data_IF_822715383611
#
_entry.id   IF_822715383611
#
_cell.length_a   1.000
_cell.length_b   1.000
_cell.length_c   1.000
_cell.angle_alpha   90.00
_cell.angle_beta   90.00
_cell.angle_gamma   90.00
#
_symmetry.space_group_name_H-M   'P 1'
#
loop_
_entity.id
_entity.type
_entity.pdbx_description
1 polymer ?
#
# COMPACT_ATOMS: atom_id res chain seq x y z
N UNK A 1 -22.68 1.05 27.27
CA UNK A 1 -21.90 1.86 26.33
C UNK A 1 -20.26 1.61 26.55
N UNK A 2 -19.56 0.94 25.82
CA UNK A 2 -18.09 0.83 25.88
C UNK A 2 -17.42 1.94 26.57
N UNK A 3 -16.63 1.70 27.82
CA UNK A 3 -15.64 2.56 28.76
C UNK A 3 -14.64 2.99 27.53
N UNK A 4 -13.79 4.21 28.17
CA UNK A 4 -12.79 4.82 26.84
C UNK A 4 -11.55 4.01 27.14
N UNK A 5 -11.43 2.94 28.66
CA UNK A 5 -10.65 1.89 28.58
C UNK A 5 -10.48 0.43 27.63
N UNK A 6 -11.74 0.48 27.34
CA UNK A 6 -12.12 -0.60 26.69
C UNK A 6 -11.95 -0.66 24.71
N UNK A 7 -11.91 1.12 24.61
CA UNK A 7 -11.93 1.69 23.53
C UNK A 7 -10.71 2.16 22.71
N UNK A 8 -9.85 1.97 23.90
CA UNK A 8 -7.92 2.21 23.63
C UNK A 8 -7.83 0.58 23.08
N UNK A 9 -8.52 -0.45 24.01
CA UNK A 9 -7.30 -1.83 23.79
C UNK A 9 -8.10 -2.06 22.64
N UNK A 10 -9.24 -2.05 22.12
CA UNK A 10 -9.70 -2.61 21.18
C UNK A 10 -9.26 -1.57 19.47
N UNK A 11 -8.95 -0.54 19.68
CA UNK A 11 -8.00 0.48 18.75
C UNK A 11 -6.83 -0.40 18.85
N UNK A 12 -6.34 -0.57 19.91
CA UNK A 12 -4.63 -1.62 20.08
C UNK A 12 -4.81 -2.41 19.43
N UNK A 13 -5.23 -3.29 19.39
CA UNK A 13 -5.57 -4.74 19.04
C UNK A 13 -5.90 -4.33 17.70
N UNK A 14 -6.83 -3.86 17.02
CA UNK A 14 -7.16 -4.17 15.95
C UNK A 14 -5.71 -3.35 15.12
N UNK A 15 -5.43 -2.18 15.75
CA UNK A 15 -4.05 -1.39 14.98
C UNK A 15 -2.89 -2.71 14.99
N UNK A 16 -2.66 -3.06 15.65
CA UNK A 16 -1.47 -4.60 16.00
C UNK A 16 -1.90 -5.49 14.98
N UNK A 17 -3.43 -6.27 14.90
CA UNK A 17 -3.53 -7.35 14.30
C UNK A 17 -3.82 -6.84 12.35
N UNK A 18 -3.86 -5.31 11.95
CA UNK A 18 -3.77 -4.90 10.61
C UNK A 18 -2.48 -5.44 10.68
N UNK A 19 -1.56 -4.42 11.39
CA UNK A 19 -0.10 -4.52 11.14
C UNK A 19 0.67 -6.13 10.90
N UNK A 20 0.28 -6.86 11.54
CA UNK A 20 1.02 -7.76 11.81
C UNK A 20 0.05 -9.06 10.44
N UNK A 21 -1.17 -9.34 10.72
CA UNK A 21 -1.73 -10.04 9.90
C UNK A 21 -2.75 -9.46 8.62
N UNK A 22 -2.63 -7.90 8.03
CA UNK A 22 -2.64 -7.59 6.82
C UNK A 22 -1.54 -7.08 6.01
N UNK A 23 -0.34 -6.18 6.45
CA UNK A 23 0.65 -5.85 5.97
C UNK A 23 2.26 -6.63 5.96
N UNK A 24 2.61 -6.69 7.14
CA UNK A 24 4.14 -6.87 7.06
C UNK A 24 4.14 -8.45 7.54
N UNK A 25 3.46 -8.92 8.54
CA UNK A 25 3.69 -10.11 9.26
C UNK A 25 2.99 -11.51 7.96
N UNK A 26 2.71 -10.81 7.20
CA UNK A 26 2.42 -11.80 5.53
C UNK A 26 3.60 -11.35 5.20
N UNK A 27 3.58 -10.59 4.83
CA UNK A 27 5.08 -10.18 3.85
C UNK A 27 6.14 -10.90 4.49
N UNK A 28 6.73 -10.83 5.47
CA UNK A 28 7.84 -11.12 5.59
C UNK A 28 7.80 -12.55 6.00
N UNK A 29 6.14 -12.99 6.55
CA UNK A 29 6.64 -14.62 6.48
C UNK A 29 6.48 -15.07 5.66
N UNK A 30 5.68 -14.46 3.86
CA UNK A 30 6.27 -15.10 2.93
C UNK A 30 7.78 -14.83 2.45
N UNK A 31 8.08 -14.23 2.66
CA UNK A 31 9.59 -13.78 2.00
C UNK A 31 10.45 -15.34 2.56
N UNK A 32 9.85 -15.05 3.97
CA UNK A 32 11.06 -15.65 4.96
C UNK A 32 10.73 -17.29 4.73
N UNK A 33 9.56 -17.79 4.24
CA UNK A 33 9.40 -19.21 3.41
C UNK A 33 9.91 -19.41 2.34
N UNK A 34 10.10 -18.11 1.70
CA UNK A 34 10.78 -18.42 0.31
C UNK A 34 12.50 -18.45 0.37
N UNK A 35 12.89 -17.43 1.24
CA UNK A 35 13.73 -17.79 1.51
C UNK A 35 14.56 -18.98 2.19
N UNK A 36 13.77 -19.47 2.89
CA UNK A 36 14.32 -20.60 3.47
C UNK A 36 14.42 -21.45 2.25
N UNK A 37 13.58 -21.99 1.07
CA UNK A 37 13.45 -22.29 0.39
C UNK A 37 14.64 -22.52 -0.83
N UNK A 38 14.75 -20.71 -1.16
CA UNK A 38 15.65 -20.28 -2.51
C UNK A 38 17.26 -19.64 -1.87
N UNK A 39 16.98 -19.31 -0.77
CA UNK A 39 18.33 -18.35 -0.13
C UNK A 39 18.80 -17.36 -0.37
N UNK A 40 17.27 -16.62 -1.32
CA UNK A 40 16.99 -15.06 -1.70
C UNK A 40 16.04 -14.88 -1.30
N UNK A 41 16.92 -13.52 -0.70
CA UNK A 41 15.25 -12.43 -0.51
C UNK A 41 14.41 -11.98 -1.66
N UNK A 42 15.51 -11.84 -2.41
CA UNK A 42 15.25 -10.98 -3.86
C UNK A 42 14.64 -12.31 -5.25
N UNK A 43 13.54 -12.03 -5.68
CA UNK A 43 13.09 -13.02 -6.56
C UNK A 43 14.28 -12.96 -7.90
N UNK A 44 14.16 -14.48 -8.18
CA UNK A 44 15.45 -14.36 -9.37
C UNK A 44 14.77 -15.12 -10.62
N UNK A 45 13.81 -15.39 -10.59
CA UNK A 45 12.65 -16.02 -11.69
C UNK A 45 11.30 -15.57 -11.50
N UNK A 46 10.42 -15.05 -12.37
CA UNK A 46 9.22 -14.91 -12.40
C UNK A 46 8.01 -15.66 -11.89
N UNK A 47 8.73 -16.86 -12.04
CA UNK A 47 7.95 -17.64 -10.86
C UNK A 47 7.99 -17.49 -9.79
N UNK A 48 8.81 -17.47 -8.72
CA UNK A 48 9.13 -16.89 -7.75
C UNK A 48 8.85 -15.75 -7.51
N UNK A 49 8.95 -14.72 -7.78
CA UNK A 49 7.91 -13.48 -7.93
C UNK A 49 6.42 -13.50 -7.87
N UNK A 50 5.81 -14.46 -8.98
CA UNK A 50 4.47 -14.61 -9.26
C UNK A 50 3.78 -15.26 -7.93
N UNK A 51 5.08 -16.13 -7.56
CA UNK A 51 4.46 -17.60 -6.41
C UNK A 51 3.95 -16.53 -4.63
N UNK A 52 5.59 -15.43 -4.56
CA UNK A 52 5.37 -14.46 -3.56
C UNK A 52 4.17 -13.59 -3.62
N UNK A 53 4.05 -13.25 -4.79
CA UNK A 53 3.21 -11.90 -4.87
C UNK A 53 1.60 -12.32 -4.41
N UNK A 54 1.39 -13.57 -5.32
CA UNK A 54 -0.01 -14.00 -5.16
C UNK A 54 0.09 -14.93 -3.91
N UNK A 55 0.39 -15.69 -3.20
CA UNK A 55 0.98 -16.21 -1.38
C UNK A 55 0.39 -14.97 -1.09
N UNK A 56 1.28 -13.40 -1.10
CA UNK A 56 0.88 -12.08 -0.09
C UNK A 56 -0.55 -11.59 -0.32
N UNK A 57 -1.31 -11.65 -1.79
CA UNK A 57 -2.52 -10.89 -2.04
C UNK A 57 -3.52 -11.39 -1.90
N UNK A 58 -3.51 -13.07 -1.79
CA UNK A 58 -3.95 -13.96 -1.15
C UNK A 58 -4.89 -14.08 0.06
N UNK A 59 -3.49 -14.01 1.12
CA UNK A 59 -3.55 -13.89 2.48
C UNK A 59 -3.87 -12.55 2.59
N UNK A 60 -3.78 -11.45 2.18
CA UNK A 60 -4.02 -10.14 2.23
C UNK A 60 -5.44 -10.25 2.49
N UNK A 61 -6.10 -10.52 1.10
CA UNK A 61 -7.66 -10.32 1.09
C UNK A 61 -8.39 -11.15 2.28
N UNK A 62 -7.79 -12.29 2.34
CA UNK A 62 -8.73 -12.91 3.19
C UNK A 62 -8.88 -12.50 4.48
N UNK A 63 -7.10 -11.64 5.01
CA UNK A 63 -7.48 -11.12 5.86
C UNK A 63 -7.94 -9.83 6.02
N UNK A 64 -8.03 -9.04 5.12
CA UNK A 64 -8.84 -7.54 4.98
C UNK A 64 -10.25 -8.27 4.95
N UNK A 65 -11.21 -9.13 4.57
CA UNK A 65 -12.14 -10.07 4.77
C UNK A 65 -12.75 -10.19 5.99
N UNK A 66 -11.71 -10.68 6.83
CA UNK A 66 -11.99 -11.26 8.39
C UNK A 66 -11.90 -9.74 9.28
N UNK A 67 -11.01 -8.89 8.80
CA UNK A 67 -11.21 -7.84 9.84
C UNK A 67 -12.16 -6.58 9.20
N UNK A 68 -12.67 -6.65 8.20
CA UNK A 68 -13.70 -5.69 7.94
C UNK A 68 -14.90 -6.24 8.62
N UNK A 69 -14.71 -7.58 8.40
CA UNK A 69 -16.12 -8.27 9.16
C UNK A 69 -15.49 -7.92 11.22
N UNK A 70 -15.45 -8.47 11.29
CA UNK A 70 -14.51 -7.84 12.92
C UNK A 70 -15.35 -6.66 13.51
N UNK A 71 -14.77 -5.57 12.16
CA UNK A 71 -15.26 -4.10 12.75
C UNK A 71 -16.22 -4.36 12.36
N UNK A 72 -17.08 -4.57 12.08
CA UNK A 72 -18.83 -4.67 11.62
C UNK A 72 -19.09 -3.78 10.27
N UNK A 73 -17.88 -3.44 9.46
CA UNK A 73 -17.69 -3.23 7.99
C UNK A 73 -18.14 -3.95 6.96
N UNK A 74 -18.96 -3.79 5.55
CA UNK A 74 -18.85 -4.34 4.33
C UNK A 74 -17.20 -4.57 3.65
N UNK A 75 -17.14 -5.58 2.92
CA UNK A 75 -15.68 -5.19 1.98
C UNK A 75 -16.31 -4.48 1.07
N UNK A 76 -17.56 -3.95 0.97
CA UNK A 76 -17.74 -2.64 -0.72
C UNK A 76 -17.70 -1.37 0.04
N UNK A 77 -17.29 -1.34 1.19
CA UNK A 77 -17.25 0.30 2.40
C UNK A 77 -15.88 0.40 1.94
N UNK A 78 -14.69 -0.42 1.81
CA UNK A 78 -13.27 0.08 1.05
C UNK A 78 -12.82 1.05 -0.44
N UNK A 79 -14.21 0.94 -1.01
CA UNK A 79 -14.30 1.50 -2.12
C UNK A 79 -15.34 2.55 -2.34
N UNK A 80 -16.06 2.84 -1.54
CA UNK A 80 -17.73 3.77 -0.88
C UNK A 80 -16.93 5.04 -1.52
N UNK A 81 -17.97 5.86 -1.62
CA UNK A 81 -18.36 7.13 -2.08
C UNK A 81 -18.05 7.29 -3.58
N UNK A 82 -18.42 8.61 -3.99
CA UNK A 82 -18.75 9.35 -5.41
C UNK A 82 -17.60 9.89 -5.55
N UNK A 83 -17.05 9.08 -6.96
CA UNK A 83 -15.68 10.06 -7.47
C UNK A 83 -16.07 11.14 -7.96
N UNK A 84 -17.03 12.14 -7.71
CA UNK A 84 -17.12 13.37 -8.44
C UNK A 84 -15.76 14.12 -8.90
N UNK A 85 -16.50 15.07 -9.99
CA UNK A 85 -14.99 15.74 -10.79
C UNK A 85 -14.19 16.70 -9.43
N UNK A 86 -14.40 17.09 -8.80
CA UNK A 86 -13.94 18.09 -7.78
C UNK A 86 -12.83 16.15 -6.45
N UNK A 87 -13.54 15.74 -6.87
CA UNK A 87 -12.53 14.33 -5.98
C UNK A 87 -11.45 14.08 -6.55
N UNK A 88 -12.09 13.38 -7.67
CA UNK A 88 -10.49 13.34 -9.07
C UNK A 88 -10.04 14.71 -9.10
N UNK A 89 -10.00 15.94 -9.52
CA UNK A 89 -9.40 16.91 -9.69
C UNK A 89 -8.49 17.07 -8.29
N UNK A 90 -8.87 16.90 -7.07
CA UNK A 90 -8.02 17.01 -5.58
C UNK A 90 -7.02 15.66 -5.80
N UNK A 91 -7.40 14.29 -6.23
CA UNK A 91 -6.61 13.54 -6.19
C UNK A 91 -5.47 13.38 -7.03
N UNK A 92 -5.44 14.46 -8.51
CA UNK A 92 -5.24 14.15 -9.69
C UNK A 92 -3.60 15.63 -9.11
N UNK A 93 -4.39 16.49 -8.18
CA UNK A 93 -3.70 18.00 -8.18
C UNK A 93 -2.84 17.47 -6.66
N UNK A 94 -3.08 16.54 -5.64
CA UNK A 94 -2.21 16.31 -4.54
C UNK A 94 -1.09 15.72 -4.88
N UNK A 95 -1.22 14.16 -6.28
CA UNK A 95 -0.02 13.91 -6.40
C UNK A 95 1.47 14.96 -7.42
N UNK A 96 0.81 15.52 -8.22
CA UNK A 96 1.80 16.55 -9.02
C UNK A 96 3.05 16.88 -7.69
N UNK A 97 2.61 17.62 -6.77
CA UNK A 97 4.18 17.98 -5.97
C UNK A 97 4.82 16.75 -5.70
N UNK A 98 4.56 15.21 -5.08
CA UNK A 98 5.26 14.48 -5.20
C UNK A 98 6.11 13.82 -5.80
N UNK A 99 5.32 14.03 -7.69
CA UNK A 99 5.75 13.29 -8.70
C UNK A 99 6.59 14.42 -9.28
N UNK A 100 6.84 15.53 -8.83
CA UNK A 100 7.68 16.90 -8.62
C UNK A 100 8.89 16.52 -8.24
N UNK A 101 8.96 16.47 -7.01
CA UNK A 101 9.84 16.20 -5.96
C UNK A 101 10.36 15.04 -6.57
N UNK A 102 9.64 13.84 -7.27
CA UNK A 102 10.65 12.55 -7.85
C UNK A 102 11.53 13.35 -8.52
N UNK A 103 10.75 13.46 -9.32
CA UNK A 103 11.37 14.10 -10.91
C UNK A 103 12.55 14.93 -10.85
N UNK A 104 12.72 16.02 -9.90
CA UNK A 104 13.42 16.71 -9.24
C UNK A 104 14.79 16.02 -8.74
N UNK A 105 14.68 15.17 -7.93
CA UNK A 105 15.59 14.28 -6.93
C UNK A 105 16.28 13.25 -8.36
N UNK A 106 15.74 13.03 -8.65
CA UNK A 106 16.18 12.00 -10.01
C UNK A 106 16.32 12.27 -11.41
N UNK A 107 16.45 13.73 -11.61
CA UNK A 107 16.40 14.28 -12.67
C UNK A 107 15.53 14.46 -13.88
N UNK A 108 15.31 15.12 -14.24
CA UNK A 108 14.24 15.23 -15.52
C UNK A 108 14.41 14.33 -16.68
N UNK A 109 15.61 14.28 -16.98
CA UNK A 109 16.40 13.89 -18.28
C UNK A 109 16.53 12.31 -17.72
N UNK A 110 17.06 11.69 -16.78
CA UNK A 110 16.98 10.34 -16.08
C UNK A 110 15.67 9.76 -15.77
N UNK A 111 14.37 10.66 -15.31
CA UNK A 111 13.22 10.13 -14.78
C UNK A 111 12.42 9.54 -15.81
N UNK A 112 12.36 8.29 -15.38
CA UNK A 112 11.35 6.97 -16.25
C UNK A 112 10.09 6.90 -15.36
N UNK A 113 9.05 6.86 -16.08
CA UNK A 113 7.60 6.16 -15.21
C UNK A 113 7.98 4.79 -14.79
N UNK A 114 6.98 4.77 -13.77
CA UNK A 114 7.53 4.11 -12.64
C UNK A 114 6.44 2.59 -13.19
N UNK A 115 5.59 2.82 -13.86
CA UNK A 115 4.65 1.65 -14.71
C UNK A 115 6.14 1.04 -16.00
N UNK A 116 7.24 1.85 -16.42
CA UNK A 116 7.77 1.61 -17.17
C UNK A 116 9.18 1.04 -16.63
N UNK A 117 9.85 1.27 -15.69
CA UNK A 117 10.86 0.96 -14.58
C UNK A 117 10.30 -0.74 -14.20
N UNK A 118 9.27 -0.89 -14.00
CA UNK A 118 8.78 -1.63 -13.23
C UNK A 118 8.36 -3.37 -14.35
N UNK A 119 7.97 -2.73 -15.63
CA UNK A 119 8.06 -3.37 -16.63
C UNK A 119 9.47 -3.87 -17.23
N UNK A 120 10.36 -3.22 -17.15
CA UNK A 120 11.70 -3.47 -17.49
C UNK A 120 12.05 -4.84 -16.44
N UNK A 121 12.01 -4.32 -15.28
CA UNK A 121 12.50 -5.69 -13.82
C UNK A 121 11.44 -6.61 -14.49
N UNK A 122 10.42 -7.10 -14.44
CA UNK A 122 9.47 -7.94 -14.78
C UNK A 122 10.10 -9.21 -16.37
N UNK A 123 10.63 -8.29 -17.39
CA UNK A 123 10.76 -8.46 -18.31
C UNK A 123 12.21 -8.90 -18.64
N UNK A 124 13.63 -8.54 -17.65
CA UNK A 124 14.76 -9.23 -17.04
C UNK A 124 14.57 -10.10 -16.53
N UNK A 125 13.48 -9.97 -15.45
CA UNK A 125 13.05 -11.39 -14.63
C UNK A 125 12.51 -12.36 -15.51
N UNK A 126 11.78 -12.30 -16.82
CA UNK A 126 11.33 -13.34 -17.16
C UNK A 126 12.11 -13.51 -18.43
N UNK A 127 13.45 -13.38 -18.09
CA UNK A 127 14.80 -13.05 -19.50
C UNK A 127 13.79 -13.03 -21.18
N UNK A 128 13.40 -11.63 -21.17
CA UNK A 128 12.80 -11.03 -22.46
C UNK A 128 11.38 -11.82 -22.85
N UNK A 129 10.94 -12.71 -22.50
CA UNK A 129 9.26 -12.99 -22.33
C UNK A 129 8.70 -11.93 -22.22
N UNK A 130 8.33 -11.96 -23.26
CA UNK A 130 6.98 -10.27 -23.19
C UNK A 130 5.40 -10.98 -22.18
N UNK A 131 5.26 -11.68 -22.88
CA UNK A 131 3.79 -12.13 -21.94
C UNK A 131 4.19 -12.56 -20.52
N UNK A 132 5.24 -13.25 -20.36
CA UNK A 132 5.50 -13.44 -18.50
C UNK A 132 6.01 -11.94 -17.70
N UNK A 133 6.50 -10.93 -18.71
CA UNK A 133 7.17 -9.52 -18.09
C UNK A 133 5.42 -9.21 -17.69
N UNK A 134 4.64 -8.82 -18.84
CA UNK A 134 3.42 -8.44 -18.77
C UNK A 134 2.27 -9.43 -17.36
N UNK A 135 2.34 -10.74 -17.33
CA UNK A 135 2.21 -11.47 -16.26
C UNK A 135 2.40 -10.70 -14.43
N UNK A 136 3.90 -10.70 -14.89
CA UNK A 136 4.48 -10.00 -13.66
C UNK A 136 3.76 -8.56 -13.19
N UNK A 137 3.68 -7.56 -13.95
CA UNK A 137 3.50 -6.11 -14.22
C UNK A 137 1.96 -6.85 -13.83
N UNK A 138 1.12 -7.01 -14.09
CA UNK A 138 -0.13 -7.08 -13.90
C UNK A 138 -0.44 -7.71 -12.63
N UNK A 139 -0.01 -8.33 -12.11
CA UNK A 139 0.30 -9.39 -10.69
C UNK A 139 0.58 -8.31 -9.61
N UNK A 140 2.05 -7.37 -9.98
CA UNK A 140 2.41 -6.40 -9.31
C UNK A 140 0.68 -5.12 -8.89
N UNK A 141 0.72 -4.76 -10.31
CA UNK A 141 -0.81 -3.73 -10.24
C UNK A 141 -2.28 -4.01 -8.96
N UNK A 142 -2.14 -5.55 -9.42
CA UNK A 142 -2.98 -6.08 -8.41
C UNK A 142 -2.65 -6.16 -7.12
N UNK A 143 -1.42 -6.42 -6.58
CA UNK A 143 -0.98 -6.58 -5.52
C UNK A 143 -1.23 -4.86 -5.12
N UNK A 144 -0.70 -3.77 -5.71
CA UNK A 144 -0.68 -2.37 -5.33
C UNK A 144 -2.05 -2.26 -5.18
N UNK A 145 -3.71 -2.54 -5.61
CA UNK A 145 -4.50 -2.33 -5.61
C UNK A 145 -5.12 -3.06 -4.19
N UNK A 146 -4.82 -4.03 -4.36
CA UNK A 146 -5.13 -5.15 -2.45
C UNK A 146 -4.34 -3.86 -1.43
N UNK A 147 -3.21 -3.86 -2.34
CA UNK A 147 -2.36 -3.08 -0.65
C UNK A 147 -3.25 -1.36 -0.76
N UNK A 148 -3.71 -0.77 -1.37
CA UNK A 148 -4.38 0.38 -1.06
C UNK A 148 -5.55 0.09 -0.14
N UNK A 149 -6.44 -0.96 -0.30
CA UNK A 149 -7.75 -1.66 -0.24
C UNK A 149 -7.39 -2.27 1.45
N UNK A 150 -6.22 -2.92 1.59
CA UNK A 150 -5.79 -2.76 3.03
C UNK A 150 -5.24 -1.62 3.78
N UNK A 151 -4.75 -0.20 3.44
CA UNK A 151 -4.57 0.67 4.12
C UNK A 151 -6.37 1.72 3.80
N UNK A 152 -7.26 1.11 3.24
CA UNK A 152 -8.66 1.70 3.59
C UNK A 152 -9.50 0.92 4.40
N UNK A 153 -8.59 -0.22 4.92
CA UNK A 153 -9.78 -1.27 5.79
C UNK A 153 -9.03 -0.70 7.35
N UNK A 154 -7.69 -0.13 7.28
CA UNK A 154 -7.19 0.30 8.57
C UNK A 154 -7.50 1.85 8.85
N UNK A 155 -7.82 2.36 7.73
CA UNK A 155 -8.58 3.76 7.84
C UNK A 155 -10.45 3.61 8.20
N UNK A 156 -10.88 2.95 7.82
CA UNK A 156 -12.34 2.50 8.07
C UNK A 156 -12.42 2.35 9.66
N UNK A 157 -11.78 1.02 10.10
CA UNK A 157 -11.63 0.26 11.19
C UNK A 157 -10.82 1.38 12.49
N UNK A 158 -9.78 2.37 11.86
CA UNK A 158 -9.93 3.35 13.28
C UNK A 158 -10.54 4.15 13.44
N UNK A 159 -11.52 4.58 12.00
CA UNK A 159 -12.12 5.46 12.23
C UNK A 159 -13.53 5.31 13.46
N UNK A 160 -13.12 4.04 13.49
CA UNK A 160 -15.14 3.76 14.26
C UNK A 160 -14.51 3.49 16.02
N UNK A 161 -12.91 3.78 16.31
CA UNK A 161 -12.77 3.89 17.57
C UNK A 161 -12.78 5.32 17.92
N UNK A 162 -11.68 6.18 16.53
CA UNK A 162 -11.30 7.58 17.22
C UNK A 162 -11.68 8.49 16.09
N UNK A 163 -12.71 8.19 15.30
CA UNK A 163 -13.16 9.23 14.53
C UNK A 163 -12.39 9.40 12.99
N UNK A 164 -13.44 9.63 12.11
CA UNK A 164 -12.55 9.95 10.68
C UNK A 164 -11.69 10.86 10.74
N UNK A 165 -11.60 12.10 11.48
CA UNK A 165 -10.38 12.82 11.49
C UNK A 165 -8.90 12.57 11.50
N UNK A 166 -9.30 11.84 13.10
CA UNK A 166 -8.24 11.17 13.75
C UNK A 166 -7.28 10.22 13.16
N UNK A 167 -8.59 9.43 12.54
CA UNK A 167 -7.71 8.03 11.67
C UNK A 167 -7.11 8.35 10.52
N UNK A 168 -7.17 9.53 9.97
CA UNK A 168 -5.84 10.07 9.04
C UNK A 168 -3.98 9.40 9.56
N UNK A 169 -4.20 9.85 10.78
CA UNK A 169 -3.18 9.69 11.69
C UNK A 169 -2.20 8.26 10.92
N UNK A 170 -3.22 7.26 11.44
CA UNK A 170 -3.07 5.84 11.12
C UNK A 170 -2.15 5.63 9.94
N UNK A 171 -2.83 5.14 8.80
CA UNK A 171 -2.06 5.11 7.42
C UNK A 171 -0.57 5.98 7.67
N UNK A 172 -1.26 7.53 7.62
CA UNK A 172 0.17 8.23 7.55
C UNK A 172 1.38 7.36 8.32
N UNK A 173 1.17 7.05 9.58
CA UNK A 173 2.05 6.83 10.34
C UNK A 173 2.80 5.30 10.30
N UNK A 174 1.65 4.02 10.57
CA UNK A 174 1.98 2.54 10.25
C UNK A 174 2.45 2.81 8.71
N UNK A 175 1.53 3.07 7.76
CA UNK A 175 1.67 2.42 6.26
C UNK A 175 2.62 3.57 5.53
N UNK A 176 2.78 4.74 6.46
CA UNK A 176 4.09 5.39 5.85
C UNK A 176 5.38 4.74 6.52
N UNK A 177 5.55 5.12 7.64
CA UNK A 177 6.92 4.76 8.33
C UNK A 177 7.20 2.75 7.83
N UNK A 178 6.04 2.02 7.47
CA UNK A 178 6.04 0.60 7.18
C UNK A 178 7.43 0.31 6.39
N UNK A 179 7.27 1.57 5.12
CA UNK A 179 8.47 1.38 4.43
C UNK A 179 10.01 1.32 4.55
N UNK A 180 10.07 1.91 5.88
CA UNK A 180 11.68 1.46 6.53
C UNK A 180 12.30 0.39 6.63
N UNK A 181 11.43 -0.67 6.61
CA UNK A 181 11.71 -2.35 6.01
C UNK A 181 12.36 -2.08 5.06
N UNK A 182 12.11 -1.43 3.87
CA UNK A 182 12.80 -1.74 2.82
C UNK A 182 14.79 -1.49 3.15
N UNK A 183 14.97 -1.44 4.54
CA UNK A 183 16.34 -1.85 5.12
C UNK A 183 16.49 -3.23 4.53
N UNK A 184 15.51 -4.11 5.00
CA UNK A 184 16.28 -5.33 5.07
C UNK A 184 16.39 -5.87 3.39
N UNK A 185 15.87 -5.17 2.51
CA UNK A 185 16.13 -5.49 1.03
C UNK A 185 17.39 -4.70 0.57
N UNK A 186 17.88 -4.36 1.32
CA UNK A 186 19.32 -3.53 1.18
C UNK A 186 19.36 -2.29 0.79
N UNK A 187 18.07 -1.30 1.08
CA UNK A 187 17.98 0.04 0.86
C UNK A 187 19.23 0.39 1.93
N UNK A 188 19.88 1.67 2.28
CA UNK A 188 20.40 2.64 3.35
C UNK A 188 19.39 3.12 4.15
N UNK A 189 19.94 3.57 5.33
CA UNK A 189 19.04 3.99 6.34
C UNK A 189 18.27 5.14 6.27
N UNK A 190 19.22 5.76 5.30
CA UNK A 190 18.85 7.18 4.90
C UNK A 190 17.56 7.52 4.07
N UNK A 191 17.78 6.58 2.98
CA UNK A 191 16.97 6.31 1.65
C UNK A 191 15.55 5.47 2.31
N UNK A 192 15.41 4.55 3.05
CA UNK A 192 14.51 3.93 3.76
C UNK A 192 13.72 4.73 4.87
N UNK A 193 14.23 6.23 5.50
CA UNK A 193 13.60 6.90 6.19
C UNK A 193 13.29 7.85 5.47
N UNK A 194 13.56 8.13 4.06
CA UNK A 194 13.01 8.97 3.20
C UNK A 194 12.02 8.83 2.45
N UNK A 195 11.90 7.75 2.29
CA UNK A 195 10.44 6.78 1.31
C UNK A 195 9.98 6.89 2.72
N UNK A 196 10.11 6.36 4.18
CA UNK A 196 9.13 6.03 4.81
C UNK A 196 8.38 7.58 5.02
N UNK A 197 8.56 8.87 5.29
CA UNK A 197 8.20 10.12 5.38
C UNK A 197 7.74 10.27 3.85
N UNK A 198 8.46 10.17 2.66
CA UNK A 198 7.28 10.67 1.50
C UNK A 198 5.87 9.66 1.53
N UNK A 199 6.34 8.27 1.85
CA UNK A 199 4.82 7.60 1.89
C UNK A 199 3.87 8.07 3.24
N UNK A 200 4.28 8.07 4.21
CA UNK A 200 4.12 8.81 5.13
C UNK A 200 3.13 10.47 4.93
N UNK A 201 3.85 10.97 4.36
CA UNK A 201 3.37 12.50 3.13
C UNK A 201 2.30 12.12 2.57
N UNK A 202 2.50 11.47 1.16
CA UNK A 202 1.31 10.36 0.35
C UNK A 202 0.39 9.88 1.55
N UNK A 203 0.05 9.07 2.25
CA UNK A 203 -0.47 8.81 2.84
C UNK A 203 -1.68 9.94 3.67
N UNK A 204 -1.16 10.83 4.11
CA UNK A 204 -1.71 11.72 4.97
C UNK A 204 -2.32 12.68 4.08
N UNK A 205 -2.08 13.00 2.85
CA UNK A 205 -2.70 13.59 1.66
C UNK A 205 -4.07 12.96 1.55
N UNK A 206 -3.65 11.32 0.77
CA UNK A 206 -4.72 11.10 0.54
C UNK A 206 -6.02 11.33 1.65
N UNK A 207 -5.87 10.41 2.56
CA UNK A 207 -6.82 10.73 3.39
C UNK A 207 -7.22 11.98 4.08
N UNK A 208 -6.83 12.78 4.24
CA UNK A 208 -7.11 14.03 4.17
C UNK A 208 -7.91 14.53 3.23
N UNK A 209 -8.18 14.03 1.93
CA UNK A 209 -8.77 14.21 1.31
C UNK A 209 -10.08 13.57 0.73
N UNK A 210 -10.02 12.09 1.24
CA UNK A 210 -10.98 11.35 1.54
C UNK A 210 -11.87 11.30 2.62
N UNK A 211 -11.11 12.52 3.57
CA UNK A 211 -12.25 12.22 4.74
C UNK A 211 -12.92 14.15 4.58
N UNK A 212 -12.37 14.50 3.77
CA UNK A 212 -13.21 16.17 3.30
C UNK A 212 -13.95 15.68 1.93
N UNK A 213 -13.97 14.59 0.75
CA UNK A 213 -14.99 14.00 0.11
C UNK A 213 -15.77 13.29 0.61
N UNK A 214 -15.46 12.24 1.47
CA UNK A 214 -16.39 11.20 2.19
C UNK A 214 -16.20 9.99 0.96
N UNK A 215 -15.00 10.23 0.33
CA UNK A 215 -15.00 9.06 -0.75
C UNK A 215 -13.27 8.15 -0.69
N UNK A 216 -13.46 7.14 -0.49
CA UNK A 216 -12.59 6.11 -0.50
C UNK A 216 -12.12 5.78 -2.08
N UNK A 217 -12.51 6.06 -2.91
CA UNK A 217 -11.96 5.84 -3.76
C UNK A 217 -10.75 6.90 -4.75
N UNK A 218 -10.45 7.85 -3.78
CA UNK A 218 -9.60 9.05 -4.12
C UNK A 218 -8.06 8.46 -3.32
N UNK A 219 -8.23 7.25 -2.69
CA UNK A 219 -6.63 7.03 -2.06
C UNK A 219 -6.46 6.03 -2.65
N UNK A 220 -7.27 5.00 -4.09
CA UNK A 220 -6.96 4.08 -4.51
C UNK A 220 -6.68 4.95 -5.91
N UNK A 221 -7.22 5.84 -6.58
CA UNK A 221 -6.62 6.35 -7.81
C UNK A 221 -5.65 7.04 -7.56
N UNK A 222 -5.54 7.73 -6.33
CA UNK A 222 -4.48 8.33 -6.11
C UNK A 222 -3.11 7.50 -6.09
N UNK A 223 -3.06 6.65 -5.48
CA UNK A 223 -2.19 5.46 -5.20
C UNK A 223 -1.65 5.11 -6.34
N UNK A 224 -2.97 4.37 -7.14
CA UNK A 224 -2.54 3.71 -8.94
C UNK A 224 -2.00 4.74 -9.77
N UNK A 225 -2.29 5.90 -9.65
CA UNK A 225 -1.39 7.03 -10.20
C UNK A 225 -0.12 7.08 -10.10
N UNK A 226 0.51 7.25 -8.47
CA UNK A 226 1.32 7.02 -8.27
C UNK A 226 2.07 5.88 -8.59
N UNK A 227 1.82 5.02 -9.04
CA UNK A 227 2.53 3.66 -9.31
C UNK A 227 2.47 3.24 -10.79
N UNK A 228 1.58 4.21 -11.16
CA UNK A 228 2.41 4.41 -13.07
C UNK A 228 3.28 5.67 -13.32
N UNK A 229 2.91 6.75 -12.80
CA UNK A 229 3.58 7.69 -13.12
C UNK A 229 5.63 7.63 -12.71
#
# INVERSE_FOLDING_TARGET
>A
MPTAKSLSRNLLLFTVTWFIFVHWGIELAVIGVVYSITGHIKSQTSFQYLAKVWAITGLRVLMIFILTSAVGLRFSSLYQGSLRKRGLILGIVLLVPFITIEVICVGVSSYKLQILREFSFHLKLAGENKPLGLLGLTSEYIYYLIEILSVNTFYLGTSKFVGARRAIIFPMVFWGFAHILNLITGMNALQALGLALYMGSVALAMYYVAYHTGSLKVPIIAWMLLMVA
#
